data_IF_791916662495
#
_entry.id   IF_791916662495
#
_cell.length_a   1.000
_cell.length_b   1.000
_cell.length_c   1.000
_cell.angle_alpha   90.00
_cell.angle_beta   90.00
_cell.angle_gamma   90.00
#
_symmetry.space_group_name_H-M   'P 1'
#
loop_
_entity.id
_entity.type
_entity.pdbx_description
1 polymer ?
#
# COMPACT_ATOMS: atom_id res chain seq x y z
N UNK A 1 9.44 27.04 -32.72
CA UNK A 1 9.74 26.33 -31.68
C UNK A 1 9.47 24.78 -31.66
N UNK A 2 10.23 24.31 -31.60
CA UNK A 2 10.03 22.50 -31.35
C UNK A 2 9.62 22.48 -29.74
N UNK A 3 8.15 21.79 -29.84
CA UNK A 3 7.82 21.90 -28.32
C UNK A 3 8.72 20.18 -27.45
N UNK A 4 9.02 19.91 -26.44
CA UNK A 4 10.10 19.29 -25.90
C UNK A 4 8.69 17.84 -26.15
N UNK A 5 9.28 16.51 -26.83
CA UNK A 5 7.95 15.89 -26.38
C UNK A 5 8.37 15.24 -25.07
N UNK A 6 7.18 14.15 -24.67
CA UNK A 6 7.18 13.38 -23.52
C UNK A 6 8.20 12.32 -23.90
N UNK A 7 9.28 11.63 -23.20
CA UNK A 7 10.48 10.79 -23.78
C UNK A 7 9.75 9.61 -22.59
N UNK A 8 9.62 9.97 -21.36
CA UNK A 8 9.60 8.71 -20.56
C UNK A 8 8.11 8.97 -19.18
N UNK A 9 7.93 7.80 -18.65
CA UNK A 9 6.96 7.96 -17.83
C UNK A 9 7.11 7.04 -16.47
N UNK A 10 7.65 7.43 -15.76
CA UNK A 10 7.94 6.37 -14.10
C UNK A 10 6.96 6.35 -13.78
N UNK A 11 6.43 4.73 -13.18
CA UNK A 11 5.15 4.90 -12.35
C UNK A 11 5.64 4.31 -10.92
N UNK A 12 5.45 4.65 -9.77
CA UNK A 12 5.34 3.80 -8.73
C UNK A 12 4.17 2.93 -8.74
N UNK A 13 3.87 2.23 -7.79
CA UNK A 13 3.35 0.60 -7.80
C UNK A 13 1.89 1.23 -6.91
N UNK A 14 2.33 1.03 -5.63
CA UNK A 14 1.23 1.30 -4.33
C UNK A 14 0.82 2.31 -4.74
N UNK A 15 -0.71 2.67 -4.50
CA UNK A 15 -1.87 3.85 -4.80
C UNK A 15 -1.00 4.36 -5.79
N UNK A 16 -1.07 4.07 -7.23
CA UNK A 16 -0.43 4.80 -8.30
C UNK A 16 -1.19 4.15 -9.46
N UNK A 17 -0.23 2.80 -9.47
CA UNK A 17 -1.55 2.15 -10.67
C UNK A 17 -2.32 1.75 -10.12
N UNK A 18 -2.91 0.89 -8.54
CA UNK A 18 -4.25 0.71 -8.05
C UNK A 18 -3.45 0.90 -6.65
N UNK A 19 -4.90 0.98 -5.91
CA UNK A 19 -5.27 0.70 -4.26
C UNK A 19 -4.73 -0.39 -3.55
N UNK A 20 -3.85 -1.01 -4.37
CA UNK A 20 -3.25 -2.26 -3.63
C UNK A 20 -2.70 -1.95 -1.61
N UNK A 21 -2.87 -0.98 -1.20
CA UNK A 21 -2.55 -1.06 0.33
C UNK A 21 -3.86 -1.04 0.67
N UNK A 22 -5.33 -0.65 0.10
CA UNK A 22 -6.47 -0.81 0.62
C UNK A 22 -7.18 -2.19 0.47
N UNK A 23 -6.85 -2.82 -0.68
CA UNK A 23 -7.60 -3.84 -1.12
C UNK A 23 -6.63 -5.24 -1.45
N UNK A 24 -5.61 -4.51 -1.36
CA UNK A 24 -4.42 -6.07 -1.48
C UNK A 24 -3.77 -6.26 0.12
N UNK A 25 -2.62 -5.64 0.36
CA UNK A 25 -1.84 -5.91 1.28
C UNK A 25 -2.41 -5.52 2.80
N UNK A 26 -3.45 -5.23 3.39
CA UNK A 26 -4.68 -4.79 4.10
C UNK A 26 -4.75 -6.21 4.46
N UNK A 27 -5.41 -6.70 3.71
CA UNK A 27 -6.45 -8.09 3.05
C UNK A 27 -4.85 -8.73 3.57
N UNK A 28 -4.53 -8.97 3.09
CA UNK A 28 -3.22 -10.20 2.83
C UNK A 28 -3.01 -10.10 4.50
N UNK A 29 -2.58 -8.78 5.08
CA UNK A 29 -2.15 -8.71 6.19
C UNK A 29 -3.03 -9.97 7.25
N UNK A 30 -4.40 -9.13 7.50
CA UNK A 30 -5.17 -9.36 8.86
C UNK A 30 -5.24 -11.13 8.00
N UNK A 31 -5.27 -11.51 6.89
CA UNK A 31 -5.37 -13.00 6.80
C UNK A 31 -4.01 -13.86 7.27
N UNK A 32 -3.07 -13.16 7.31
CA UNK A 32 -1.58 -13.45 7.99
C UNK A 32 -1.41 -13.82 9.90
N UNK A 33 -2.47 -13.16 9.70
CA UNK A 33 -2.76 -12.55 11.21
C UNK A 33 -3.78 -13.10 12.03
N UNK A 34 -4.66 -14.36 10.82
CA UNK A 34 -5.71 -15.10 11.30
C UNK A 34 -4.82 -16.22 11.30
N UNK A 35 -4.14 -16.22 10.47
CA UNK A 35 -3.41 -17.75 10.23
C UNK A 35 -2.22 -17.83 11.30
N UNK A 36 -1.79 -17.08 12.04
CA UNK A 36 -1.06 -17.25 12.85
C UNK A 36 -1.98 -17.19 14.19
N UNK A 37 -2.75 -16.90 14.34
CA UNK A 37 -3.49 -16.67 15.90
C UNK A 37 -3.37 -15.49 16.15
N UNK A 38 -3.05 -14.20 15.59
CA UNK A 38 -2.77 -13.24 16.24
C UNK A 38 -4.10 -12.36 16.47
N UNK A 39 -4.56 -11.89 17.03
CA UNK A 39 -5.93 -11.12 17.28
C UNK A 39 -6.27 -9.67 16.67
N UNK A 40 -4.94 -9.73 16.08
CA UNK A 40 -5.37 -7.83 14.79
C UNK A 40 -6.16 -8.24 13.87
N UNK A 41 -6.71 -7.38 13.39
CA UNK A 41 -7.44 -7.06 12.30
C UNK A 41 -7.44 -5.44 11.74
N UNK A 42 -6.93 -4.94 11.05
CA UNK A 42 -6.81 -3.94 10.52
C UNK A 42 -7.79 -2.91 9.72
N UNK A 43 -9.04 -2.52 10.36
CA UNK A 43 -9.62 -1.82 9.48
C UNK A 43 -8.76 -0.74 8.13
N UNK A 44 -9.70 -0.29 7.40
CA UNK A 44 -9.21 1.06 6.08
C UNK A 44 -8.30 1.64 7.10
N UNK A 45 -9.60 2.50 7.59
CA UNK A 45 -9.13 3.67 8.46
C UNK A 45 -7.34 3.72 9.40
N UNK A 46 -7.25 2.42 10.10
CA UNK A 46 -6.26 2.08 11.04
C UNK A 46 -4.85 1.88 9.84
N UNK A 47 -5.69 1.06 8.85
CA UNK A 47 -4.13 0.70 8.24
C UNK A 47 -4.15 1.89 7.64
N UNK A 48 -4.08 3.28 7.16
CA UNK A 48 -3.99 3.94 6.63
C UNK A 48 -2.77 5.37 7.17
N UNK A 49 -3.58 4.85 8.65
CA UNK A 49 -3.13 5.57 9.78
C UNK A 49 -1.28 4.93 9.77
N UNK A 50 -1.46 3.15 9.88
CA UNK A 50 -0.49 2.84 10.00
C UNK A 50 0.91 3.21 8.69
N UNK A 51 0.09 3.41 7.49
CA UNK A 51 0.85 3.78 6.17
C UNK A 51 1.71 5.07 6.16
N UNK A 52 0.97 5.66 7.50
CA UNK A 52 2.24 7.51 7.58
C UNK A 52 3.53 6.54 8.04
N UNK A 53 3.93 5.85 8.54
CA UNK A 53 4.83 5.12 8.81
C UNK A 53 5.67 4.55 7.41
N UNK A 54 6.60 5.28 6.73
CA UNK A 54 7.27 4.56 5.54
C UNK A 54 8.11 3.22 5.52
N UNK A 55 7.57 2.55 4.92
CA UNK A 55 8.76 1.23 5.09
C UNK A 55 8.62 0.37 5.57
N UNK A 56 7.68 -0.50 6.53
CA UNK A 56 7.07 -1.46 7.18
C UNK A 56 8.04 -1.46 8.26
N UNK A 57 9.01 -0.44 8.49
CA UNK A 57 10.24 -0.99 9.67
C UNK A 57 9.81 -1.31 10.81
N UNK A 58 8.44 -1.09 11.50
CA UNK A 58 7.77 -0.99 12.42
C UNK A 58 6.12 -1.28 12.54
N UNK A 59 6.08 -2.51 11.58
CA UNK A 59 4.24 -3.18 11.16
C UNK A 59 5.45 -4.65 11.15
#
# INVERSE_FOLDING_TARGET
>A
MLAAMLQALIFDVDGTMADTERDGHRVAFNAAFREAGLPWNWDVKHYGELLAVMGGKER
#
